data_IF_087773201068
#
_entry.id   IF_087773201068
#
_cell.length_a   1.000
_cell.length_b   1.000
_cell.length_c   1.000
_cell.angle_alpha   90.00
_cell.angle_beta   90.00
_cell.angle_gamma   90.00
#
_symmetry.space_group_name_H-M   'P 1'
#
loop_
_entity.id
_entity.type
_entity.pdbx_description
1 polymer ?
#
# COMPACT_ATOMS: atom_id res chain seq x y z
N UNK A 1 -7.15 -0.75 47.80
CA UNK A 1 -6.51 0.29 47.00
C UNK A 1 -5.53 -0.15 46.01
N UNK A 2 -5.28 -0.99 45.07
CA UNK A 2 -4.38 -0.67 43.95
C UNK A 2 -5.15 -0.37 42.39
N UNK A 3 -4.74 0.96 42.36
CA UNK A 3 -5.46 1.42 40.58
C UNK A 3 -4.24 0.72 39.89
N UNK A 4 -4.12 -0.28 39.29
CA UNK A 4 -3.30 -0.49 38.16
C UNK A 4 -3.63 -0.25 36.98
N UNK A 5 -2.70 1.52 36.47
CA UNK A 5 -2.96 2.06 35.61
C UNK A 5 -2.35 1.14 33.91
N UNK A 6 -2.88 0.40 33.50
CA UNK A 6 -2.59 -0.12 32.51
C UNK A 6 -2.98 0.60 31.34
N UNK A 7 -1.99 1.70 31.11
CA UNK A 7 -1.58 2.61 29.87
C UNK A 7 -1.24 1.84 28.74
N UNK A 8 -1.70 1.10 28.07
CA UNK A 8 -0.78 0.61 27.12
C UNK A 8 -1.05 1.05 25.75
N UNK A 9 -0.43 2.18 25.91
CA UNK A 9 0.17 2.55 24.14
C UNK A 9 0.77 1.23 23.30
N UNK A 10 -0.13 0.48 22.64
CA UNK A 10 0.24 -0.25 21.85
C UNK A 10 0.04 -0.26 20.24
N UNK A 11 0.91 0.48 18.98
CA UNK A 11 0.91 -0.34 17.77
C UNK A 11 -0.09 0.00 17.03
N UNK A 12 -0.04 1.13 16.28
CA UNK A 12 0.41 0.83 14.83
C UNK A 12 0.45 -0.41 14.37
N UNK A 13 -1.24 -1.27 13.55
CA UNK A 13 -0.68 -2.23 12.85
C UNK A 13 -0.35 -1.97 11.60
N UNK A 14 1.32 -1.64 11.74
CA UNK A 14 2.25 -2.02 10.78
C UNK A 14 2.54 -2.94 9.91
N UNK A 15 1.83 -3.07 8.81
CA UNK A 15 1.89 -4.34 8.28
C UNK A 15 2.88 -4.52 7.47
N UNK A 16 4.42 -5.18 8.23
CA UNK A 16 5.12 -5.08 7.50
C UNK A 16 5.32 -5.58 6.29
N UNK A 17 5.47 -4.57 4.80
CA UNK A 17 5.72 -4.97 3.75
C UNK A 17 7.07 -5.64 3.88
N UNK A 18 7.25 -6.96 3.92
CA UNK A 18 8.57 -8.06 4.62
C UNK A 18 9.45 -7.48 3.38
N UNK A 19 10.32 -6.97 3.43
CA UNK A 19 11.39 -6.56 1.85
C UNK A 19 11.80 -8.50 1.61
N UNK A 20 11.47 -8.81 0.59
CA UNK A 20 11.80 -9.86 -0.07
C UNK A 20 13.21 -8.65 -1.23
N UNK A 21 14.37 -8.76 -0.37
CA UNK A 21 15.51 -7.85 -1.19
C UNK A 21 15.10 -8.49 -2.88
N UNK A 22 15.12 -7.19 -3.65
CA UNK A 22 15.67 -6.89 -5.15
C UNK A 22 15.36 -5.50 -5.50
N UNK A 23 15.78 -4.09 -5.00
CA UNK A 23 16.18 -3.25 -5.17
C UNK A 23 15.83 -2.77 -6.78
N UNK A 24 13.77 -2.97 -7.39
CA UNK A 24 13.94 -2.48 -8.62
C UNK A 24 13.85 -1.21 -8.82
N UNK A 25 13.99 -0.40 -9.47
CA UNK A 25 14.46 1.06 -9.89
C UNK A 25 12.48 1.71 -10.04
N UNK A 26 11.75 1.02 -10.15
CA UNK A 26 10.38 0.97 -11.24
C UNK A 26 9.34 1.01 -9.80
N UNK A 27 9.34 0.34 -9.16
CA UNK A 27 7.66 -0.42 -7.91
C UNK A 27 8.16 0.05 -6.48
N UNK A 28 9.42 0.91 -5.94
CA UNK A 28 9.06 1.16 -4.74
C UNK A 28 7.99 2.03 -4.13
N UNK A 29 7.20 1.21 -3.28
CA UNK A 29 6.26 1.82 -2.71
C UNK A 29 6.93 2.10 -1.51
N UNK A 30 6.25 3.54 -1.29
CA UNK A 30 7.00 4.62 -0.11
C UNK A 30 7.23 3.70 0.80
N UNK A 31 8.35 4.29 1.61
CA UNK A 31 9.25 3.67 2.37
C UNK A 31 7.54 3.60 3.61
N UNK A 32 7.43 2.54 4.67
CA UNK A 32 7.00 2.73 5.65
C UNK A 32 7.04 3.87 6.53
N UNK A 33 8.10 4.64 7.09
CA UNK A 33 8.92 5.16 8.08
C UNK A 33 8.50 6.41 7.53
N UNK A 34 7.99 6.86 6.18
CA UNK A 34 8.27 8.11 5.37
C UNK A 34 6.93 8.34 5.60
N UNK A 35 5.67 7.24 5.29
CA UNK A 35 4.75 7.20 5.11
C UNK A 35 3.86 7.67 6.90
N UNK A 36 4.29 6.97 7.58
CA UNK A 36 4.40 7.18 8.99
C UNK A 36 4.78 9.00 9.73
N UNK A 37 5.42 9.13 9.03
CA UNK A 37 6.11 10.63 9.58
C UNK A 37 4.81 11.24 8.22
N UNK A 38 4.33 11.12 7.62
CA UNK A 38 3.34 11.85 6.61
C UNK A 38 2.38 12.16 6.77
N UNK A 39 1.52 10.87 8.07
CA UNK A 39 0.83 10.21 8.45
C UNK A 39 0.50 11.40 10.07
N UNK A 40 1.75 11.89 10.59
CA UNK A 40 1.85 12.09 12.24
C UNK A 40 1.72 14.09 11.26
N UNK A 41 2.55 13.91 10.52
CA UNK A 41 2.24 15.47 9.81
C UNK A 41 0.97 16.37 9.60
N UNK A 42 0.32 15.57 8.92
CA UNK A 42 -1.18 15.56 8.31
C UNK A 42 -2.10 15.87 9.40
N UNK A 43 -1.79 14.71 10.46
CA UNK A 43 -2.91 14.89 11.76
C UNK A 43 -2.34 15.87 12.39
N UNK A 44 -1.11 16.31 12.44
CA UNK A 44 -1.04 17.59 13.35
C UNK A 44 -1.21 19.09 12.64
N UNK A 45 -1.37 19.23 11.62
CA UNK A 45 -1.27 20.27 11.17
C UNK A 45 -2.84 20.31 10.35
N UNK A 46 -3.43 19.53 10.18
CA UNK A 46 -5.00 19.37 10.12
C UNK A 46 -5.08 19.94 8.58
N UNK A 47 -4.48 19.94 7.62
CA UNK A 47 -5.14 20.57 6.33
C UNK A 47 -6.25 20.32 5.63
N UNK A 48 -7.03 21.13 5.23
CA UNK A 48 -8.51 20.98 4.41
C UNK A 48 -8.47 20.61 3.49
N UNK A 49 -7.38 20.42 2.41
CA UNK A 49 -7.11 19.35 1.16
C UNK A 49 -7.34 17.64 1.67
N UNK A 50 -6.54 17.79 3.12
CA UNK A 50 -6.66 16.19 3.62
C UNK A 50 -7.80 15.92 4.19
N UNK A 51 -9.05 16.55 4.50
CA UNK A 51 -10.21 16.03 4.92
C UNK A 51 -11.10 15.74 3.02
N UNK A 52 -10.64 16.13 2.21
CA UNK A 52 -11.31 16.41 1.27
C UNK A 52 -10.39 14.77 0.24
N UNK A 53 -9.13 14.34 0.27
CA UNK A 53 -8.47 13.37 -0.01
C UNK A 53 -9.11 12.18 0.76
N UNK A 54 -9.37 11.93 2.34
CA UNK A 54 -9.79 10.91 2.87
C UNK A 54 -11.22 10.40 2.28
N UNK A 55 -12.20 11.74 2.03
CA UNK A 55 -13.28 11.66 1.69
C UNK A 55 -13.71 10.80 0.36
N UNK A 56 -12.60 11.37 -0.70
CA UNK A 56 -12.18 10.59 -1.71
C UNK A 56 -11.91 9.71 -1.73
N UNK A 57 -11.35 9.25 -1.02
CA UNK A 57 -10.21 7.34 -0.74
C UNK A 57 -11.29 6.70 0.05
N UNK A 58 -12.64 7.17 0.30
CA UNK A 58 -13.53 6.88 1.58
C UNK A 58 -14.45 5.94 0.10
N UNK A 59 -14.87 6.64 -0.71
CA UNK A 59 -15.83 6.53 -1.93
C UNK A 59 -15.28 5.76 -2.77
N UNK A 60 -14.25 6.02 -2.71
CA UNK A 60 -13.36 4.58 -3.99
C UNK A 60 -13.67 3.82 -3.38
N UNK A 61 -12.90 2.97 -2.05
CA UNK A 61 -12.74 2.02 -1.14
C UNK A 61 -14.37 1.33 -1.40
N UNK A 62 -15.09 2.28 -0.58
CA UNK A 62 -16.80 1.84 -0.44
C UNK A 62 -17.21 1.34 -2.58
N UNK A 63 -17.08 1.65 -3.79
CA UNK A 63 -16.72 0.79 -4.86
C UNK A 63 -16.33 -0.59 -4.95
N UNK A 64 -15.37 -0.89 -3.43
CA UNK A 64 -14.94 -2.48 -3.99
C UNK A 64 -15.56 -3.17 -3.35
N UNK A 65 -15.50 -4.19 -3.55
CA UNK A 65 -16.70 -5.85 -2.99
C UNK A 65 -16.14 -5.63 -1.68
N UNK A 66 -17.10 -6.16 -0.84
CA UNK A 66 -17.24 -6.38 0.71
C UNK A 66 -16.30 -5.03 1.65
N UNK A 67 -16.62 -3.34 0.93
CA UNK A 67 -15.89 -2.86 2.13
C UNK A 67 -17.06 -1.47 2.52
N UNK A 68 -18.43 -2.24 3.06
CA UNK A 68 -19.45 -0.98 3.38
C UNK A 68 -19.58 0.05 2.41
N UNK A 69 -21.04 0.57 2.80
CA UNK A 69 -21.29 1.75 1.77
C UNK A 69 -20.92 3.00 2.09
N UNK A 70 -20.60 4.05 1.24
CA UNK A 70 -19.86 4.93 1.12
C UNK A 70 -20.92 5.67 2.71
N UNK A 71 -21.91 5.86 3.03
CA UNK A 71 -22.71 6.51 3.66
C UNK A 71 -21.98 6.42 5.14
N UNK A 72 -21.95 4.54 4.88
CA UNK A 72 -21.45 4.39 6.62
C UNK A 72 -20.13 4.13 7.08
N UNK A 73 -18.84 4.44 5.76
CA UNK A 73 -17.88 5.22 6.43
C UNK A 73 -17.58 6.15 6.13
N UNK A 74 -18.50 6.96 5.37
CA UNK A 74 -18.26 8.53 5.99
C UNK A 74 -18.60 8.97 6.91
N UNK A 75 -20.31 8.12 7.74
CA UNK A 75 -20.64 8.56 9.23
C UNK A 75 -19.93 7.63 10.28
N UNK A 76 -19.14 6.86 9.91
CA UNK A 76 -18.18 6.47 11.27
C UNK A 76 -16.84 7.64 11.12
N UNK A 77 -16.45 8.03 10.53
CA UNK A 77 -15.13 9.37 10.08
C UNK A 77 -16.20 10.32 10.76
N UNK A 78 -17.56 10.90 10.28
CA UNK A 78 -18.12 11.99 11.63
C UNK A 78 -18.10 11.80 12.54
N UNK A 79 -18.48 10.54 13.44
CA UNK A 79 -18.71 9.99 14.50
C UNK A 79 -17.15 10.46 15.26
N UNK A 80 -16.13 9.29 14.40
CA UNK A 80 -15.20 10.02 15.43
C UNK A 80 -14.61 11.51 15.61
N UNK A 81 -14.85 12.85 14.30
CA UNK A 81 -14.71 13.80 14.21
C UNK A 81 -15.40 14.52 15.50
N UNK A 82 -16.73 14.15 16.30
CA UNK A 82 -17.34 14.20 17.01
C UNK A 82 -17.23 13.86 18.58
N UNK A 83 -16.63 12.46 18.71
CA UNK A 83 -16.39 11.70 20.11
C UNK A 83 -14.78 11.51 19.91
N UNK A 84 -13.42 12.02 19.14
CA UNK A 84 -12.46 12.11 19.22
C UNK A 84 -11.73 12.60 18.02
N UNK A 85 -11.05 14.23 18.63
CA UNK A 85 -10.87 14.53 17.38
C UNK A 85 -9.41 14.36 16.78
N UNK A 86 -8.79 13.51 17.84
CA UNK A 86 -7.37 13.30 18.35
C UNK A 86 -7.10 11.79 16.72
N UNK A 87 -8.31 10.89 17.24
CA UNK A 87 -8.28 9.72 15.77
C UNK A 87 -9.30 10.24 15.19
N UNK A 88 -9.69 11.12 15.09
CA UNK A 88 -9.91 11.16 13.38
C UNK A 88 -9.44 12.13 12.91
N UNK A 89 -8.76 12.79 13.17
CA UNK A 89 -7.08 13.27 12.47
C UNK A 89 -6.23 12.07 12.10
N UNK A 90 -5.70 11.64 12.94
CA UNK A 90 -5.32 10.40 12.71
C UNK A 90 -5.68 9.51 11.30
N UNK A 91 -6.92 9.58 11.37
CA UNK A 91 -7.60 8.50 10.34
C UNK A 91 -7.54 8.89 9.39
N UNK A 92 -7.63 10.73 9.16
CA UNK A 92 -8.33 11.18 7.96
C UNK A 92 -6.58 11.36 7.51
N UNK A 93 -5.68 11.99 8.32
CA UNK A 93 -4.26 11.29 7.96
C UNK A 93 -3.66 10.07 6.85
N UNK A 94 -4.60 8.93 7.65
CA UNK A 94 -3.70 7.70 7.05
C UNK A 94 -4.98 7.70 6.03
N UNK A 95 -5.86 7.77 6.02
CA UNK A 95 -6.41 7.83 4.19
C UNK A 95 -5.88 8.58 3.00
N UNK A 96 -5.48 9.64 3.58
CA UNK A 96 -4.78 10.93 2.90
C UNK A 96 -3.51 10.47 2.16
N UNK A 97 -2.80 9.32 3.08
CA UNK A 97 -1.73 9.11 2.54
C UNK A 97 -1.68 7.84 1.65
N UNK A 98 -3.16 7.05 1.76
CA UNK A 98 -3.46 5.99 1.33
C UNK A 98 -3.82 6.22 0.03
N UNK A 99 -4.58 7.37 -0.29
CA UNK A 99 -4.96 7.90 -1.45
C UNK A 99 -3.83 8.40 -2.50
N UNK A 100 -3.08 8.94 -2.01
CA UNK A 100 -1.69 9.22 -3.05
C UNK A 100 -0.69 8.18 -3.06
N UNK A 101 -0.50 7.23 -2.27
CA UNK A 101 0.12 5.94 -2.77
C UNK A 101 -0.93 5.01 -3.89
N UNK A 102 -2.37 4.95 -3.83
CA UNK A 102 -3.07 4.45 -4.93
C UNK A 102 -3.20 5.51 -6.03
N UNK A 103 -3.21 6.90 -6.23
CA UNK A 103 -3.18 7.75 -7.22
C UNK A 103 -2.12 7.80 -8.04
N UNK A 104 -0.85 7.24 -7.40
CA UNK A 104 0.39 7.23 -8.10
C UNK A 104 0.89 5.86 -8.43
N UNK A 105 0.06 5.11 -7.68
CA UNK A 105 0.41 3.59 -8.15
C UNK A 105 -1.05 3.40 -9.82
N UNK A 106 -1.90 3.83 -9.50
CA UNK A 106 -2.86 3.55 -11.13
C UNK A 106 -2.20 4.47 -11.98
N UNK A 107 -1.55 5.36 -12.18
CA UNK A 107 -0.40 5.99 -13.18
C UNK A 107 0.61 4.94 -13.48
N UNK A 108 1.31 4.05 -13.15
CA UNK A 108 1.89 2.98 -13.16
C UNK A 108 1.43 1.37 -13.57
N UNK A 109 0.05 1.25 -12.91
CA UNK A 109 0.03 0.11 -12.33
C UNK A 109 -1.33 -0.36 -12.08
N UNK A 110 -2.47 0.04 -13.12
CA UNK A 110 -3.94 0.17 -12.47
C UNK A 110 -4.20 -1.40 -12.03
N UNK A 111 -4.02 -2.84 -12.19
CA UNK A 111 -4.27 -3.44 -11.22
C UNK A 111 -3.25 -3.95 -10.14
N UNK A 112 -2.11 -3.51 -9.80
CA UNK A 112 -1.79 -3.32 -8.88
C UNK A 112 -2.60 -2.18 -7.47
N UNK A 113 -2.72 -0.97 -8.13
CA UNK A 113 -3.36 0.02 -7.99
C UNK A 113 -4.82 -0.65 -7.14
N UNK A 114 -5.51 -1.38 -8.02
CA UNK A 114 -6.79 -1.95 -7.29
C UNK A 114 -6.47 -3.08 -6.53
N UNK A 115 -5.58 -3.73 -6.53
CA UNK A 115 -5.28 -4.62 -5.27
C UNK A 115 -5.04 -3.96 -4.45
N UNK A 116 -4.08 -3.49 -4.17
CA UNK A 116 -3.72 -2.08 -3.24
C UNK A 116 -4.91 -1.19 -2.31
N UNK A 117 -5.48 -1.12 -3.44
CA UNK A 117 -6.88 -0.04 -2.48
C UNK A 117 -7.84 -1.27 -2.29
N UNK A 118 -7.77 -2.26 -2.36
CA UNK A 118 -8.47 -3.44 -1.82
C UNK A 118 -7.71 -3.35 -0.19
N UNK A 119 -6.68 -4.10 -0.07
CA UNK A 119 -6.08 -4.02 0.89
C UNK A 119 -6.08 -3.04 2.13
N UNK A 120 -6.03 -1.37 1.39
CA UNK A 120 -6.68 -0.26 2.32
C UNK A 120 -7.58 -0.33 3.07
N UNK A 121 -9.03 -0.75 2.14
CA UNK A 121 -9.90 -0.54 2.69
C UNK A 121 -10.21 -1.91 3.32
N UNK A 122 -9.70 -2.72 3.73
CA UNK A 122 -9.60 -3.82 4.56
C UNK A 122 -9.39 -3.12 5.97
N UNK A 123 -8.19 -2.80 5.68
CA UNK A 123 -7.37 -1.99 6.90
C UNK A 123 -7.69 -1.19 7.40
N UNK A 124 -8.63 -0.06 6.74
CA UNK A 124 -10.04 0.73 7.46
C UNK A 124 -11.01 0.11 8.06
N UNK A 125 -11.23 -0.91 7.55
CA UNK A 125 -12.40 -1.70 8.13
C UNK A 125 -11.95 -2.17 9.28
N UNK A 126 -10.80 -2.89 9.37
CA UNK A 126 -10.36 -3.61 10.64
C UNK A 126 -10.04 -2.63 11.29
N UNK A 127 -9.56 -1.50 11.26
CA UNK A 127 -9.33 -0.16 12.19
C UNK A 127 -10.86 -0.05 12.86
N UNK A 128 -11.63 0.32 12.18
CA UNK A 128 -12.99 0.55 12.47
C UNK A 128 -13.72 -0.19 13.13
N UNK A 129 -13.72 -1.60 13.17
CA UNK A 129 -13.75 -3.03 13.87
C UNK A 129 -13.07 -3.15 15.32
N UNK A 130 -11.94 -2.86 15.35
CA UNK A 130 -11.08 -2.52 16.56
C UNK A 130 -11.83 -1.95 17.51
N UNK A 131 -12.15 -0.65 16.93
CA UNK A 131 -12.77 0.76 17.79
C UNK A 131 -14.00 0.31 18.54
N UNK A 132 -14.75 -0.51 17.58
CA UNK A 132 -16.02 -1.11 17.73
C UNK A 132 -15.88 -1.99 19.04
N UNK A 133 -15.44 -2.88 18.91
CA UNK A 133 -14.56 -3.82 19.90
C UNK A 133 -14.19 -3.55 20.90
N UNK A 134 -13.55 -2.36 21.42
CA UNK A 134 -13.18 -1.65 22.83
C UNK A 134 -14.45 -1.04 23.02
N UNK A 135 -15.31 -0.71 22.35
CA UNK A 135 -16.37 -0.16 22.96
C UNK A 135 -17.85 -0.80 23.18
N UNK A 136 -17.89 -1.97 22.69
CA UNK A 136 -18.54 -3.20 23.31
C UNK A 136 -18.45 -4.12 24.39
N UNK A 137 -20.00 -4.20 24.35
CA UNK A 137 -20.06 -5.30 25.55
C UNK A 137 -19.93 -6.66 25.45
N UNK A 138 -19.49 -7.58 26.34
CA UNK A 138 -18.61 -8.51 26.60
C UNK A 138 -20.05 -9.53 25.18
N UNK A 139 -21.36 -9.81 25.26
CA UNK A 139 -22.08 -10.32 24.36
C UNK A 139 -21.91 -9.92 22.65
N UNK A 140 -21.17 -8.68 22.57
CA UNK A 140 -21.27 -8.77 21.08
C UNK A 140 -19.61 -8.53 20.54
N UNK A 141 -18.96 -8.73 21.85
CA UNK A 141 -17.37 -9.05 20.68
C UNK A 141 -16.85 -10.23 20.27
N UNK A 142 -17.73 -11.05 20.56
CA UNK A 142 -17.64 -12.55 20.31
C UNK A 142 -17.97 -12.65 18.36
N UNK A 143 -19.20 -11.35 18.24
CA UNK A 143 -19.40 -11.05 16.86
C UNK A 143 -18.56 -10.46 16.41
N UNK A 144 -18.04 -9.38 16.78
CA UNK A 144 -17.28 -8.11 16.36
C UNK A 144 -15.85 -9.37 15.92
N UNK A 145 -15.58 -9.92 17.17
CA UNK A 145 -14.33 -10.76 16.95
C UNK A 145 -14.21 -10.70 15.37
N UNK A 146 -15.42 -12.40 15.16
CA UNK A 146 -15.44 -13.27 13.75
C UNK A 146 -15.25 -12.36 12.42
N UNK A 147 -16.14 -10.95 12.77
CA UNK A 147 -15.67 -10.03 11.68
C UNK A 147 -14.32 -9.19 11.38
N UNK A 148 -13.43 -9.27 12.38
CA UNK A 148 -11.97 -9.06 12.40
C UNK A 148 -11.01 -10.29 11.73
N UNK A 149 -11.64 -11.77 12.39
CA UNK A 149 -10.98 -12.61 11.55
C UNK A 149 -11.68 -12.86 10.30
N UNK A 150 -12.48 -12.42 9.54
CA UNK A 150 -13.07 -12.32 8.32
C UNK A 150 -12.34 -11.33 7.51
N UNK A 151 -12.02 -10.12 7.87
CA UNK A 151 -11.44 -9.29 7.22
C UNK A 151 -9.75 -9.41 7.41
N UNK A 152 -9.36 -10.03 8.29
CA UNK A 152 -7.96 -10.27 8.26
C UNK A 152 -7.54 -11.76 7.05
N UNK A 153 -8.42 -12.49 7.52
CA UNK A 153 -8.26 -13.70 6.12
C UNK A 153 -8.19 -13.14 4.87
N UNK A 154 -9.47 -12.32 4.18
CA UNK A 154 -9.10 -11.54 2.97
C UNK A 154 -7.98 -10.30 3.02
N UNK A 155 -7.68 -9.89 4.08
CA UNK A 155 -6.56 -9.27 3.66
C UNK A 155 -4.93 -10.15 3.26
N UNK A 156 -5.16 -11.21 3.70
CA UNK A 156 -3.98 -12.22 3.52
C UNK A 156 -4.07 -12.92 2.25
N UNK A 157 -5.43 -13.12 1.66
CA UNK A 157 -5.53 -13.34 0.51
C UNK A 157 -5.15 -12.45 -0.77
N UNK A 158 -5.43 -11.28 -0.42
CA UNK A 158 -5.03 -10.17 -1.28
C UNK A 158 -3.49 -9.67 -1.28
N UNK A 159 -2.92 -9.93 0.17
CA UNK A 159 -1.64 -9.95 -0.11
C UNK A 159 -0.80 -11.25 -0.65
N UNK A 160 -1.31 -12.24 -0.86
CA UNK A 160 -0.90 -13.35 -1.61
C UNK A 160 -1.02 -13.06 -3.20
N UNK A 161 -2.25 -12.11 -3.60
CA UNK A 161 -2.04 -11.97 -4.58
C UNK A 161 -1.18 -11.11 -5.31
N UNK A 162 -1.53 -9.95 -4.56
CA UNK A 162 0.08 -9.27 -4.75
C UNK A 162 1.20 -9.31 -4.98
N UNK A 163 1.40 -10.97 -4.24
CA UNK A 163 2.83 -11.41 -3.93
C UNK A 163 2.94 -12.47 -5.18
N UNK A 164 1.84 -12.80 -5.70
CA UNK A 164 1.39 -13.85 -7.06
C UNK A 164 1.91 -13.32 -8.40
N UNK A 165 1.12 -11.50 -7.97
CA UNK A 165 1.59 -10.86 -9.37
C UNK A 165 2.95 -10.23 -9.71
N UNK A 166 3.83 -10.12 -8.21
CA UNK A 166 5.10 -9.15 -8.59
C UNK A 166 5.84 -10.64 -8.75
N UNK A 167 5.35 -12.02 -8.50
CA UNK A 167 6.19 -13.09 -8.60
C UNK A 167 6.19 -13.58 -10.69
N UNK A 168 5.18 -13.10 -11.11
CA UNK A 168 4.96 -13.27 -12.60
C UNK A 168 5.56 -11.97 -13.42
N UNK A 169 5.58 -11.42 -12.78
CA UNK A 169 6.43 -10.06 -13.24
C UNK A 169 7.92 -9.98 -13.11
N UNK A 170 8.31 -10.50 -12.12
CA UNK A 170 9.49 -11.19 -11.91
C UNK A 170 10.27 -12.35 -13.29
N UNK A 171 9.26 -13.31 -13.01
CA UNK A 171 9.36 -14.49 -14.20
C UNK A 171 9.74 -13.99 -15.27
N UNK A 172 8.35 -12.89 -15.97
CA UNK A 172 8.46 -12.44 -16.97
C UNK A 172 9.81 -12.10 -17.44
N UNK A 173 10.24 -10.94 -16.44
CA UNK A 173 11.60 -9.97 -17.16
C UNK A 173 13.07 -10.84 -17.07
N UNK A 174 13.15 -11.91 -15.94
CA UNK A 174 13.51 -12.71 -16.18
C UNK A 174 14.21 -13.58 -17.42
N UNK A 175 13.11 -13.95 -17.87
CA UNK A 175 12.73 -14.71 -18.93
C UNK A 175 13.49 -13.93 -20.40
N UNK A 176 12.50 -12.35 -20.12
CA UNK A 176 13.25 -11.18 -21.36
C UNK A 176 14.94 -11.31 -21.33
N UNK A 177 15.58 -11.50 -19.96
CA UNK A 177 17.12 -11.15 -20.06
C UNK A 177 18.07 -11.83 -20.54
N UNK A 178 17.40 -13.50 -20.31
CA UNK A 178 17.62 -15.07 -20.23
C UNK A 178 17.30 -14.80 -22.48
N UNK A 179 16.30 -14.15 -22.71
CA UNK A 179 16.18 -14.54 -24.10
C UNK A 179 17.27 -13.31 -24.82
N UNK A 180 17.44 -12.19 -24.18
CA UNK A 180 18.40 -11.23 -25.22
C UNK A 180 19.92 -12.04 -24.49
N UNK A 181 20.51 -12.68 -23.50
CA UNK A 181 21.64 -13.14 -22.94
C UNK A 181 21.89 -14.14 -24.02
N UNK A 182 20.91 -15.30 -24.31
CA UNK A 182 21.16 -16.22 -25.29
C UNK A 182 21.23 -15.08 -26.92
N UNK A 183 20.17 -14.22 -27.31
CA UNK A 183 20.58 -13.60 -28.40
C UNK A 183 21.93 -13.14 -29.04
N UNK A 184 22.52 -12.48 -27.44
CA UNK A 184 24.19 -12.35 -27.54
C UNK A 184 25.35 -12.83 -27.77
N UNK A 185 24.63 -14.50 -27.32
CA UNK A 185 25.80 -15.39 -27.26
C UNK A 185 25.52 -16.02 -28.66
N UNK A 186 24.62 -15.62 -29.37
CA UNK A 186 24.85 -16.31 -30.96
C UNK A 186 25.24 -15.80 -31.36
N UNK A 187 24.99 -14.33 -31.38
CA UNK A 187 25.07 -12.92 -32.65
C UNK A 187 26.55 -12.49 -32.18
N UNK A 188 27.33 -13.08 -31.07
CA UNK A 188 28.75 -12.78 -30.51
C UNK A 188 29.85 -11.97 -31.38
N UNK A 189 30.12 -13.02 -32.70
CA UNK A 189 31.29 -12.66 -33.77
C UNK A 189 30.71 -11.45 -34.13
N UNK A 190 29.23 -11.43 -34.72
CA UNK A 190 28.53 -9.97 -35.21
C UNK A 190 28.60 -8.60 -34.48
N UNK A 191 28.34 -8.76 -33.00
CA UNK A 191 28.73 -7.65 -32.08
C UNK A 191 29.98 -7.29 -31.55
N UNK A 192 31.35 -8.36 -31.58
CA UNK A 192 32.37 -8.29 -31.39
C UNK A 192 33.22 -7.17 -33.13
N UNK A 193 32.59 -8.05 -34.35
CA UNK A 193 33.07 -7.46 -35.60
C UNK A 193 32.89 -5.84 -35.47
N UNK A 194 31.19 -5.62 -35.10
CA UNK A 194 30.93 -4.13 -34.83
C UNK A 194 31.53 -3.59 -34.31
N UNK A 195 31.78 -3.71 -32.88
CA UNK A 195 32.47 -3.56 -32.10
C UNK A 195 33.83 -2.38 -32.19
N UNK A 196 34.89 -3.81 -32.91
CA UNK A 196 36.33 -3.20 -33.64
C UNK A 196 35.90 -2.43 -34.78
N UNK A 197 34.61 -2.86 -35.45
CA UNK A 197 34.60 -1.96 -36.85
C UNK A 197 34.56 -0.46 -36.44
N UNK A 198 34.42 0.05 -35.27
CA UNK A 198 33.53 1.18 -34.48
C UNK A 198 34.70 1.85 -34.18
N UNK A 199 35.83 1.24 -33.50
CA UNK A 199 37.21 1.70 -32.63
C UNK A 199 37.38 2.09 -33.49
N UNK A 200 38.05 1.73 -34.68
CA UNK A 200 38.88 1.77 -36.15
C UNK A 200 38.36 3.33 -36.47
N UNK A 201 37.13 3.25 -36.74
CA UNK A 201 36.33 4.51 -37.17
C UNK A 201 37.01 5.25 -36.72
N UNK A 202 36.52 5.17 -35.27
CA UNK A 202 36.98 6.72 -34.26
C UNK A 202 38.23 6.70 -34.53
N UNK A 203 39.35 5.78 -34.48
CA UNK A 203 40.73 5.91 -34.48
C UNK A 203 41.27 6.90 -36.15
N UNK A 204 40.77 6.68 -36.82
CA UNK A 204 40.75 7.17 -37.70
C UNK A 204 39.98 8.77 -38.09
N UNK A 205 39.06 9.22 -37.52
CA UNK A 205 38.47 10.43 -37.39
C UNK A 205 39.64 11.72 -37.30
N UNK A 206 39.67 12.52 -38.11
CA UNK A 206 40.28 13.90 -38.02
C UNK A 206 39.74 14.49 -36.64
N UNK A 207 41.29 15.09 -35.79
CA UNK A 207 40.56 16.20 -34.78
C UNK A 207 40.52 17.09 -35.46
#
# INVERSE_FOLDING_TARGET
MVARNVGLALALVVFAATRAGAQDPGQTMPNPQAMQMQVQRIAEQRPREAEAAARAFLNLISMQRGQGSVETNVAWLESLKANDLGAYWQEVAQLTVQFDVVQNLVRRDSTRAALVTQLFGLEYMARTLQRAYRAAADTQREQIRSQIEKVIAAHFDYENQLRLFEIKDIERRLSEVRAETQRRLDKRAEFIKFAVDDIIRDAVRPR
#
